data_IF_931394779795
#
_entry.id   IF_931394779795
#
_cell.length_a   1.000
_cell.length_b   1.000
_cell.length_c   1.000
_cell.angle_alpha   90.00
_cell.angle_beta   90.00
_cell.angle_gamma   90.00
#
_symmetry.space_group_name_H-M   'P 1'
#
loop_
_entity.id
_entity.type
_entity.pdbx_description
1 polymer ?
#
# COMPACT_ATOMS: atom_id res chain seq x y z
N UNK A 1 9.82 -52.02 -21.52
CA UNK A 1 9.19 -51.67 -20.47
C UNK A 1 10.19 -51.26 -19.78
N UNK A 2 10.90 -50.79 -19.44
CA UNK A 2 11.98 -50.14 -18.57
C UNK A 2 11.63 -49.06 -17.56
N UNK A 3 11.06 -49.57 -16.50
CA UNK A 3 11.13 -47.58 -15.58
C UNK A 3 12.56 -46.61 -15.10
N UNK A 4 11.77 -45.82 -15.20
CA UNK A 4 12.08 -44.54 -15.70
C UNK A 4 12.46 -44.40 -14.06
N UNK A 5 13.84 -43.63 -13.88
CA UNK A 5 14.40 -43.86 -12.24
C UNK A 5 13.50 -42.28 -11.69
N UNK A 6 13.62 -42.52 -10.95
CA UNK A 6 12.96 -41.39 -9.78
C UNK A 6 14.44 -40.53 -9.27
N UNK A 7 14.33 -39.36 -10.54
CA UNK A 7 15.79 -38.31 -9.96
C UNK A 7 14.91 -37.46 -8.93
N UNK A 8 15.48 -37.74 -7.45
CA UNK A 8 15.16 -36.73 -6.77
C UNK A 8 15.55 -35.23 -6.96
N UNK A 9 15.35 -34.61 -7.63
CA UNK A 9 15.57 -33.45 -8.19
C UNK A 9 14.57 -32.90 -6.90
N UNK A 10 14.77 -32.47 -5.60
CA UNK A 10 14.29 -32.21 -4.99
C UNK A 10 13.55 -30.23 -5.47
N UNK A 11 12.49 -29.86 -5.76
CA UNK A 11 12.08 -28.30 -5.92
C UNK A 11 12.90 -28.16 -4.96
N UNK A 12 14.22 -26.74 -5.22
CA UNK A 12 14.91 -26.23 -4.33
C UNK A 12 13.91 -25.43 -3.32
N UNK A 13 13.58 -25.54 -1.90
CA UNK A 13 13.07 -25.01 -0.95
C UNK A 13 13.95 -23.44 -1.20
N UNK A 14 12.71 -23.18 -2.04
CA UNK A 14 12.93 -21.63 -2.73
C UNK A 14 12.54 -20.53 -0.96
N UNK A 15 14.08 -20.22 -0.39
CA UNK A 15 13.47 -19.51 0.93
C UNK A 15 12.36 -18.29 0.96
N UNK A 16 11.25 -18.18 1.21
CA UNK A 16 10.75 -17.35 1.19
C UNK A 16 11.75 -15.92 1.42
N UNK A 17 12.20 -15.13 0.62
CA UNK A 17 12.95 -13.43 1.01
C UNK A 17 12.59 -13.33 2.38
N UNK A 18 13.13 -13.56 3.13
CA UNK A 18 13.07 -12.81 4.62
C UNK A 18 12.68 -11.76 4.07
N UNK A 19 11.46 -10.95 4.93
CA UNK A 19 11.45 -9.49 4.81
C UNK A 19 12.02 -8.39 5.40
N UNK A 20 13.45 -8.89 6.18
CA UNK A 20 14.72 -8.50 6.60
C UNK A 20 15.32 -7.91 5.58
N UNK A 21 15.31 -8.48 4.25
CA UNK A 21 16.35 -8.38 3.09
C UNK A 21 15.61 -7.32 1.95
N UNK A 22 14.70 -6.48 2.52
CA UNK A 22 14.10 -5.42 1.48
C UNK A 22 14.59 -3.93 2.07
N UNK A 23 15.05 -3.39 1.22
CA UNK A 23 15.23 -1.58 1.77
C UNK A 23 13.73 -1.11 2.13
N UNK A 24 14.07 -0.42 3.09
CA UNK A 24 13.11 0.18 3.85
C UNK A 24 13.48 1.72 4.05
N UNK A 25 12.77 2.44 3.17
CA UNK A 25 12.34 3.75 3.48
C UNK A 25 11.75 4.20 4.83
N UNK A 26 12.65 5.12 5.80
CA UNK A 26 12.29 5.21 7.24
C UNK A 26 11.32 6.06 6.96
N UNK A 27 11.15 7.25 5.41
CA UNK A 27 10.04 8.19 5.24
C UNK A 27 8.56 7.84 5.44
N UNK A 28 8.77 6.25 5.17
CA UNK A 28 7.16 5.57 4.78
C UNK A 28 6.61 5.28 6.07
N UNK A 29 7.79 5.07 7.36
CA UNK A 29 7.24 4.17 8.44
C UNK A 29 6.22 4.70 8.93
N UNK A 30 5.96 6.47 8.86
CA UNK A 30 4.67 6.91 9.76
C UNK A 30 3.33 6.39 8.74
N UNK A 31 3.40 6.18 7.77
CA UNK A 31 2.21 5.76 6.71
C UNK A 31 2.18 3.81 6.72
N UNK A 32 3.07 3.41 6.99
CA UNK A 32 2.86 1.89 7.18
C UNK A 32 1.88 1.26 7.43
N UNK A 33 0.86 0.94 7.04
CA UNK A 33 0.05 0.50 7.87
C UNK A 33 -1.06 1.31 8.53
N UNK A 34 -1.31 2.79 7.83
CA UNK A 34 -2.05 3.71 8.49
C UNK A 34 -3.38 4.11 8.10
N UNK A 35 -4.68 3.94 8.48
CA UNK A 35 -5.68 5.14 8.03
C UNK A 35 -5.73 6.41 8.19
N UNK A 36 -6.30 6.68 7.25
CA UNK A 36 -6.62 8.64 7.21
C UNK A 36 -8.05 8.83 7.18
N UNK A 37 -8.63 9.88 7.86
CA UNK A 37 -10.09 10.57 7.70
C UNK A 37 -9.83 11.37 6.99
N UNK A 38 -10.68 11.27 5.52
CA UNK A 38 -10.60 12.46 4.64
C UNK A 38 -12.13 13.39 4.66
N UNK A 39 -11.65 14.64 4.84
CA UNK A 39 -12.54 15.78 5.06
C UNK A 39 -12.77 16.98 3.90
N UNK A 40 -14.01 17.41 4.08
CA UNK A 40 -14.05 18.34 3.26
C UNK A 40 -14.95 19.59 3.78
N UNK A 41 -14.19 20.93 4.13
CA UNK A 41 -15.37 21.75 5.00
C UNK A 41 -15.60 21.05 6.24
N UNK A 42 -14.71 20.92 7.01
CA UNK A 42 -15.26 20.26 8.08
C UNK A 42 -15.86 19.01 8.09
N UNK A 43 -16.47 18.30 6.83
CA UNK A 43 -17.11 17.11 6.66
C UNK A 43 -16.80 16.06 6.39
N UNK A 44 -16.94 14.76 7.18
CA UNK A 44 -16.08 13.77 6.91
C UNK A 44 -16.87 13.39 5.38
N UNK A 45 -16.11 12.95 4.58
CA UNK A 45 -16.19 12.08 3.48
C UNK A 45 -15.35 10.43 2.78
N UNK A 46 -15.33 10.25 4.27
CA UNK A 46 -14.31 9.19 3.77
C UNK A 46 -13.15 8.83 4.51
N UNK A 47 -12.28 7.75 4.28
CA UNK A 47 -10.92 7.33 4.91
C UNK A 47 -10.25 6.68 3.43
N UNK A 48 -9.40 7.08 3.75
CA UNK A 48 -7.69 6.79 3.22
C UNK A 48 -7.34 5.26 3.92
N UNK A 49 -7.40 4.12 3.80
CA UNK A 49 -6.26 2.72 3.91
C UNK A 49 -4.73 3.05 2.87
N UNK A 50 -3.59 2.62 3.94
CA UNK A 50 -2.30 3.04 3.56
C UNK A 50 -1.52 1.49 4.40
N UNK A 51 -0.87 0.65 3.12
CA UNK A 51 0.28 0.34 3.41
C UNK A 51 1.40 0.61 2.67
N UNK A 52 2.27 0.27 3.23
CA UNK A 52 3.27 0.17 2.18
C UNK A 52 3.97 -1.35 2.32
N UNK A 53 4.04 -1.83 1.23
CA UNK A 53 4.32 -3.39 1.01
C UNK A 53 5.66 -3.52 0.03
N UNK A 54 6.64 -4.65 0.44
CA UNK A 54 7.77 -4.71 -0.67
C UNK A 54 7.61 -5.13 -2.28
N UNK A 55 7.96 -4.48 -2.94
CA UNK A 55 7.78 -4.37 -4.80
C UNK A 55 9.07 -4.34 -5.44
N UNK A 56 8.77 -4.84 -6.45
CA UNK A 56 10.07 -4.51 -7.25
C UNK A 56 9.19 -3.99 -8.62
N UNK A 57 10.27 -3.05 -9.08
CA UNK A 57 10.46 -2.55 -10.04
C UNK A 57 11.11 -3.47 -11.28
N UNK A 58 12.33 -4.05 -10.98
CA UNK A 58 12.52 -5.01 -11.80
C UNK A 58 13.29 -6.80 -10.87
N UNK A 59 13.00 -7.60 -12.02
CA UNK A 59 13.73 -8.65 -11.22
C UNK A 59 14.67 -9.21 -9.79
N UNK A 60 15.62 -7.71 -10.18
CA UNK A 60 16.62 -7.80 -9.42
C UNK A 60 16.69 -6.73 -8.53
N UNK A 61 16.02 -5.42 -9.15
CA UNK A 61 15.87 -4.31 -8.05
C UNK A 61 14.64 -4.62 -7.05
N UNK A 62 15.19 -4.73 -5.97
CA UNK A 62 14.48 -4.48 -4.15
C UNK A 62 13.98 -2.94 -4.14
N UNK A 63 12.62 -2.75 -3.84
CA UNK A 63 12.04 -1.73 -3.39
C UNK A 63 11.00 -1.72 -2.79
N UNK A 64 10.23 -1.03 -2.35
CA UNK A 64 9.04 -0.60 -1.42
C UNK A 64 7.67 0.39 -2.88
N UNK A 65 6.85 -0.01 -1.74
CA UNK A 65 5.29 0.77 -3.12
C UNK A 65 4.32 0.90 -1.57
N UNK A 66 3.64 1.78 -1.56
CA UNK A 66 2.52 2.53 -0.84
C UNK A 66 1.42 2.18 -1.88
N UNK A 67 0.52 1.39 -1.47
CA UNK A 67 -0.36 0.78 -2.05
C UNK A 67 -1.60 1.46 -1.11
N UNK A 68 -2.63 2.34 -1.89
CA UNK A 68 -3.46 2.85 -1.17
C UNK A 68 -5.09 2.93 -1.09
N UNK A 69 -5.94 2.92 -0.62
CA UNK A 69 -7.39 2.65 -1.27
C UNK A 69 -8.38 3.52 -0.41
N UNK A 70 -9.09 4.82 -1.01
CA UNK A 70 -10.14 5.00 -0.64
C UNK A 70 -11.29 4.28 -0.33
N UNK A 71 -11.84 4.43 0.97
CA UNK A 71 -13.34 4.24 1.26
C UNK A 71 -13.87 5.28 1.66
N UNK A 72 -15.64 5.57 0.71
CA UNK A 72 -16.45 6.51 0.79
C UNK A 72 -17.37 6.38 2.10
N UNK A 73 -17.80 7.26 2.52
CA UNK A 73 -18.26 7.30 3.88
C UNK A 73 -20.41 6.26 3.10
N UNK A 74 -20.25 6.42 2.37
CA UNK A 74 -21.65 5.62 1.48
C UNK A 74 -21.49 3.88 1.20
N UNK A 75 -20.03 3.95 1.67
CA UNK A 75 -20.34 2.41 1.79
C UNK A 75 -19.46 1.90 0.54
N UNK A 76 -18.70 2.99 -0.72
CA UNK A 76 -18.01 2.45 -1.61
C UNK A 76 -16.70 2.63 -1.26
N UNK A 77 -15.76 2.03 -2.35
CA UNK A 77 -14.69 1.61 -2.78
C UNK A 77 -13.89 1.77 -3.72
N UNK A 78 -12.91 2.56 -3.64
CA UNK A 78 -11.74 2.85 -4.73
C UNK A 78 -11.07 1.61 -5.42
N UNK A 79 -10.55 1.49 -6.64
CA UNK A 79 -9.75 0.53 -6.62
C UNK A 79 -8.48 0.63 -5.60
N UNK A 80 -7.80 -0.43 -5.28
CA UNK A 80 -6.20 0.24 -4.52
C UNK A 80 -5.44 0.57 -5.72
N UNK A 81 -4.67 1.61 -5.55
CA UNK A 81 -4.01 2.31 -6.21
C UNK A 81 -2.30 2.01 -5.40
N UNK A 82 -1.61 2.24 -6.48
CA UNK A 82 -0.20 1.74 -6.38
C UNK A 82 0.80 3.04 -6.48
N UNK A 83 1.36 4.14 -5.64
CA UNK A 83 1.91 5.03 -5.23
C UNK A 83 3.54 4.64 -5.39
N UNK A 84 4.93 5.09 -6.06
CA UNK A 84 5.56 4.82 -6.24
C UNK A 84 6.53 5.79 -6.59
N UNK A 85 7.95 5.78 -5.34
CA UNK A 85 8.74 6.64 -4.88
C UNK A 85 9.71 6.79 -6.33
N UNK A 86 11.11 7.61 -6.10
CA UNK A 86 11.17 8.43 -4.65
C UNK A 86 10.15 9.79 -4.60
N UNK A 87 9.64 9.90 -5.53
CA UNK A 87 9.02 11.40 -5.05
C UNK A 87 7.46 11.32 -4.25
N UNK A 88 6.98 9.84 -4.02
CA UNK A 88 5.95 9.79 -3.10
C UNK A 88 4.73 10.58 -3.59
N UNK A 89 4.13 10.99 -4.64
CA UNK A 89 3.36 11.61 -4.45
C UNK A 89 2.00 11.67 -3.23
N UNK A 90 1.50 10.59 -3.15
CA UNK A 90 0.49 10.26 -1.98
C UNK A 90 1.18 10.64 -0.60
N UNK A 91 2.22 10.16 0.29
CA UNK A 91 2.52 10.50 1.13
C UNK A 91 3.21 12.08 1.26
N UNK A 92 3.18 12.86 -0.04
CA UNK A 92 4.01 14.10 -0.15
C UNK A 92 2.35 14.79 0.29
N UNK A 93 1.33 14.17 -0.17
CA UNK A 93 0.29 15.32 0.38
C UNK A 93 -0.49 14.85 1.69
N UNK A 94 -0.21 13.31 2.20
CA UNK A 94 -0.61 13.26 3.40
C UNK A 94 0.25 13.97 4.37
N UNK A 95 1.94 14.22 4.46
CA UNK A 95 2.27 15.00 5.04
C UNK A 95 1.99 16.76 5.13
N UNK A 96 1.47 16.57 4.05
CA UNK A 96 0.92 18.12 4.09
C UNK A 96 -1.01 18.51 4.74
N UNK A 97 -0.93 17.28 5.54
CA UNK A 97 -2.39 17.48 5.71
C UNK A 97 -3.91 17.51 4.72
N UNK A 98 -3.28 16.93 3.58
CA UNK A 98 -4.45 16.58 2.66
C UNK A 98 -4.29 15.46 1.61
N UNK A 99 -5.12 15.24 0.65
CA UNK A 99 -5.37 14.21 0.11
C UNK A 99 -5.84 14.35 -1.42
N UNK A 100 -5.03 14.50 -2.65
CA UNK A 100 -5.74 14.53 -4.19
C UNK A 100 -6.26 13.33 -4.42
N UNK A 101 -7.14 13.99 -4.75
CA UNK A 101 -7.99 12.42 -5.60
C UNK A 101 -8.07 13.37 -7.65
N UNK A 102 -6.87 12.82 -7.72
CA UNK A 102 -6.84 13.48 -9.21
C UNK A 102 -8.09 12.96 -10.51
N UNK A 103 -8.52 11.79 -10.21
CA UNK A 103 -9.31 10.91 -11.11
C UNK A 103 -10.97 12.29 -10.70
N UNK A 104 -11.01 12.18 -9.72
CA UNK A 104 -11.87 13.36 -9.51
C UNK A 104 -12.08 15.04 -9.47
N UNK A 105 -11.77 15.00 -10.75
CA UNK A 105 -11.50 16.66 -10.81
C UNK A 105 -10.19 17.05 -10.10
N UNK A 106 -9.49 16.55 -9.71
CA UNK A 106 -8.10 17.02 -8.53
C UNK A 106 -8.92 17.19 -6.95
N UNK A 107 -9.86 16.90 -6.74
CA UNK A 107 -10.69 17.00 -5.42
C UNK A 107 -9.57 16.85 -4.35
N UNK A 108 -9.50 17.72 -3.76
CA UNK A 108 -8.29 18.06 -2.62
C UNK A 108 -9.28 17.80 -1.29
N UNK A 109 -9.02 17.03 -0.28
CA UNK A 109 -9.70 16.55 0.98
C UNK A 109 -8.42 17.05 1.94
N UNK A 110 -9.05 17.30 3.33
CA UNK A 110 -8.42 17.71 4.24
C UNK A 110 -8.34 16.20 4.71
N UNK A 111 -6.59 15.68 5.02
CA UNK A 111 -5.94 14.33 5.71
C UNK A 111 -5.76 14.46 6.50
N UNK A 112 -6.34 13.76 8.04
CA UNK A 112 -5.85 13.57 9.12
C UNK A 112 -5.52 11.87 9.93
N UNK A 113 -4.69 12.00 10.06
CA UNK A 113 -4.16 10.22 10.42
C UNK A 113 -5.23 9.74 11.77
N UNK A 114 -5.80 8.70 11.38
CA UNK A 114 -6.52 8.32 12.59
C UNK A 114 -5.87 7.29 13.44
N UNK A 115 -6.13 7.40 14.96
CA UNK A 115 -5.34 5.87 15.75
C UNK A 115 -6.75 4.93 15.22
N UNK A 116 -7.07 4.16 15.00
CA UNK A 116 -7.79 3.16 15.05
C UNK A 116 -7.83 1.87 13.88
N UNK A 117 -8.39 0.62 14.73
CA UNK A 117 -7.81 -0.24 13.91
C UNK A 117 -8.18 -0.42 12.33
N UNK A 118 -6.51 -0.76 12.04
CA UNK A 118 -6.76 -1.17 10.18
C UNK A 118 -7.49 -2.66 10.34
N UNK A 119 -8.79 -2.36 10.42
CA UNK A 119 -9.90 -3.17 10.81
C UNK A 119 -9.95 -3.70 9.44
N UNK A 120 -9.18 -4.53 8.89
CA UNK A 120 -9.79 -6.25 8.70
C UNK A 120 -11.10 -6.37 8.61
N UNK A 121 -11.51 -5.68 7.42
CA UNK A 121 -13.16 -6.58 7.01
C UNK A 121 -12.42 -7.78 5.90
N UNK A 122 -12.10 -8.83 6.20
CA UNK A 122 -11.71 -9.62 4.76
C UNK A 122 -13.91 -9.40 4.70
N UNK A 123 -14.20 -9.86 3.53
CA UNK A 123 -15.69 -10.47 3.02
C UNK A 123 -16.00 -11.26 4.22
#
# INVERSE_FOLDING_TARGET
>A
MTPWPIDGTACEDQPVPSMDDWPRDARLDPFRDTVWQLSRGGIVQGRLTCRVVPSRRLPWQKSESVWYRLHWVDGRHELPREDHGPGWPVISDLERGRFVLTDLAGTVFEARQVDGPAADEPL
#
